data_IF_617315490639
#
_entry.id   IF_617315490639
#
_cell.length_a   1.000
_cell.length_b   1.000
_cell.length_c   1.000
_cell.angle_alpha   90.00
_cell.angle_beta   90.00
_cell.angle_gamma   90.00
#
_symmetry.space_group_name_H-M   'P 1'
#
loop_
_entity.id
_entity.type
_entity.pdbx_description
1 polymer ?
#
# COMPACT_ATOMS: atom_id res chain seq x y z
N UNK A 1 6.71 -22.52 -1.14
CA UNK A 1 6.65 -21.21 -1.11
C UNK A 1 7.92 -20.23 -1.32
N UNK A 2 7.68 -19.00 -1.81
CA UNK A 2 8.37 -18.18 -2.16
C UNK A 2 8.29 -16.95 -1.53
N UNK A 3 9.67 -16.23 -1.39
CA UNK A 3 9.53 -14.66 -1.20
C UNK A 3 9.77 -13.85 -2.36
N UNK A 4 9.11 -12.70 -2.77
CA UNK A 4 8.80 -12.11 -3.85
C UNK A 4 9.58 -10.82 -3.42
N UNK A 5 10.22 -9.77 -4.43
CA UNK A 5 10.72 -8.60 -3.94
C UNK A 5 9.96 -7.62 -5.13
N UNK A 6 9.35 -6.50 -5.14
CA UNK A 6 8.71 -6.25 -6.34
C UNK A 6 9.17 -4.44 -5.83
N UNK A 7 9.52 -3.61 -7.32
CA UNK A 7 9.70 -2.33 -6.85
C UNK A 7 8.55 -1.55 -7.82
N UNK A 8 7.24 -0.88 -7.00
CA UNK A 8 6.21 0.13 -7.37
C UNK A 8 6.99 1.77 -7.48
N UNK A 9 6.74 2.04 -8.51
CA UNK A 9 6.85 3.71 -8.28
C UNK A 9 5.81 3.77 -9.00
N UNK A 10 4.64 5.27 -8.97
CA UNK A 10 4.14 5.75 -8.67
C UNK A 10 3.99 7.64 -9.39
N UNK A 11 3.85 7.55 -10.09
CA UNK A 11 3.97 9.48 -10.46
C UNK A 11 2.51 9.92 -10.56
N UNK A 12 2.63 11.32 -10.46
CA UNK A 12 1.54 11.73 -9.91
C UNK A 12 1.24 12.86 -10.84
N UNK A 13 -0.18 13.71 -10.98
CA UNK A 13 -0.32 14.78 -11.84
C UNK A 13 -1.43 15.64 -11.32
N UNK A 14 -1.50 16.85 -11.76
CA UNK A 14 -2.61 17.89 -11.28
C UNK A 14 -2.16 18.84 -10.75
N UNK A 15 -2.33 19.99 -9.94
CA UNK A 15 -1.75 21.09 -9.41
C UNK A 15 -1.62 20.62 -7.82
N UNK A 16 -0.65 21.74 -7.61
CA UNK A 16 0.32 21.59 -6.26
C UNK A 16 -0.76 21.28 -4.89
N UNK A 17 -0.76 20.16 -4.00
CA UNK A 17 -1.50 20.15 -2.88
C UNK A 17 -2.30 18.99 -3.14
N UNK A 18 -2.85 19.03 -4.80
CA UNK A 18 -4.04 18.03 -4.97
C UNK A 18 -3.68 17.15 -5.88
N UNK A 19 -2.58 17.00 -6.45
CA UNK A 19 -2.06 15.83 -7.27
C UNK A 19 -2.20 14.48 -7.27
N UNK A 20 -2.64 13.65 -7.80
CA UNK A 20 -2.83 12.41 -7.81
C UNK A 20 -2.54 11.17 -8.38
N UNK A 21 -2.20 10.11 -7.98
CA UNK A 21 -1.45 9.52 -8.96
C UNK A 21 -2.09 7.69 -8.71
N UNK A 22 -2.16 7.11 -9.05
CA UNK A 22 -2.32 5.34 -9.52
C UNK A 22 -1.54 4.35 -10.57
N UNK A 23 -0.89 3.08 -9.85
CA UNK A 23 -0.69 2.06 -9.92
C UNK A 23 -1.22 0.61 -9.57
N UNK A 24 -1.51 -0.44 -10.60
CA UNK A 24 -2.13 -1.68 -10.49
C UNK A 24 -0.93 -2.16 -10.80
N UNK A 25 -0.65 -2.84 -9.63
CA UNK A 25 0.85 -4.07 -10.00
C UNK A 25 0.03 -5.31 -10.04
N UNK A 26 0.43 -6.16 -11.08
CA UNK A 26 -0.61 -7.48 -10.98
C UNK A 26 0.86 -8.34 -10.06
N UNK A 27 -0.38 -9.14 -8.90
CA UNK A 27 0.15 -10.24 -8.15
C UNK A 27 -1.02 -11.14 -8.02
N UNK A 28 -0.43 -12.50 -7.58
CA UNK A 28 -1.26 -13.19 -7.77
C UNK A 28 -2.05 -13.21 -6.28
N UNK A 29 -2.94 -13.87 -5.37
CA UNK A 29 -3.35 -14.23 -3.99
C UNK A 29 -1.80 -14.30 -3.52
N UNK A 30 -1.36 -13.64 -2.33
CA UNK A 30 -0.15 -14.00 -1.60
C UNK A 30 -0.52 -12.82 -0.50
N UNK A 31 0.44 -13.12 0.44
CA UNK A 31 0.79 -11.86 1.85
C UNK A 31 1.46 -11.03 1.70
N UNK A 32 0.95 -10.07 1.57
CA UNK A 32 2.06 -8.63 2.05
C UNK A 32 2.98 -8.84 3.48
N UNK A 33 4.28 -9.38 2.82
CA UNK A 33 5.12 -9.33 4.14
C UNK A 33 5.14 -8.17 5.17
N UNK A 34 5.66 -6.81 4.16
CA UNK A 34 6.54 -5.88 4.51
C UNK A 34 6.33 -4.73 2.84
N UNK A 35 5.81 -3.36 3.39
CA UNK A 35 6.13 -2.25 2.20
C UNK A 35 7.18 -1.24 2.77
N UNK A 36 7.90 -0.76 2.13
CA UNK A 36 9.08 0.08 1.99
C UNK A 36 8.58 1.25 1.78
N UNK A 37 8.22 2.52 2.10
CA UNK A 37 7.26 3.81 1.30
C UNK A 37 9.11 4.94 1.34
N UNK A 38 9.35 5.46 0.22
CA UNK A 38 10.11 6.31 -0.17
C UNK A 38 9.86 7.16 -1.03
N UNK A 39 9.87 8.65 -0.62
CA UNK A 39 8.85 9.50 -1.48
C UNK A 39 10.04 10.40 -2.23
N UNK A 40 9.43 10.98 -2.68
CA UNK A 40 10.27 12.08 -3.74
C UNK A 40 10.61 13.06 -2.69
N UNK A 41 11.62 13.56 -2.82
CA UNK A 41 12.33 14.98 -1.73
C UNK A 41 11.41 16.14 -2.01
N UNK A 42 10.54 15.95 -3.19
CA UNK A 42 9.81 17.16 -2.93
C UNK A 42 8.67 16.75 -3.03
N UNK A 43 8.26 15.89 -1.89
CA UNK A 43 6.73 15.37 -1.75
C UNK A 43 6.14 16.33 -1.00
N UNK A 44 5.22 16.91 -0.44
CA UNK A 44 4.89 17.37 0.89
C UNK A 44 3.83 16.60 0.99
N UNK A 45 4.07 17.37 3.12
CA UNK A 45 3.89 16.58 3.68
C UNK A 45 1.95 16.35 4.12
N UNK A 46 1.46 16.61 3.12
CA UNK A 46 0.06 16.62 2.79
C UNK A 46 -0.28 15.63 1.51
N UNK A 47 0.49 14.51 1.34
CA UNK A 47 0.52 13.48 0.46
C UNK A 47 0.15 12.04 1.10
N UNK A 48 -1.24 11.63 0.36
CA UNK A 48 -1.76 10.85 1.40
C UNK A 48 -1.56 9.21 0.55
N UNK A 49 -1.30 8.19 1.20
CA UNK A 49 -0.85 6.80 0.53
C UNK A 49 -2.12 5.74 0.82
N UNK A 50 -2.35 5.31 -0.12
CA UNK A 50 -3.09 3.99 0.24
C UNK A 50 -3.06 3.13 -0.46
N UNK A 51 -2.94 1.95 -0.01
CA UNK A 51 -2.56 0.60 -0.67
C UNK A 51 -4.09 -0.26 -0.94
N UNK A 52 -4.56 -1.06 -1.01
CA UNK A 52 -5.89 -1.65 -1.44
C UNK A 52 -5.77 -2.79 -2.41
N UNK A 53 -6.25 -4.21 -2.12
CA UNK A 53 -6.77 -5.21 -3.14
C UNK A 53 -8.06 -4.98 -3.46
N UNK A 54 -7.67 -4.81 -5.04
CA UNK A 54 -9.05 -4.41 -5.32
C UNK A 54 -9.60 -6.04 -6.06
N UNK A 55 -8.45 -7.21 -5.98
CA UNK A 55 -9.07 -8.76 -7.12
C UNK A 55 -10.13 -9.45 -5.96
N UNK A 56 -10.78 -8.82 -4.92
CA UNK A 56 -11.78 -9.59 -4.73
C UNK A 56 -13.19 -9.23 -5.00
N UNK A 57 -14.12 -9.88 -4.60
CA UNK A 57 -15.46 -9.18 -4.81
C UNK A 57 -15.54 -7.96 -4.13
N UNK A 58 -14.73 -7.46 -3.35
CA UNK A 58 -15.02 -6.37 -2.97
C UNK A 58 -13.46 -5.64 -2.76
N UNK A 59 -13.15 -4.66 -2.60
CA UNK A 59 -11.82 -4.20 -2.39
C UNK A 59 -11.70 -3.72 -1.22
N UNK A 60 -10.62 -3.95 -0.52
CA UNK A 60 -10.01 -4.28 0.57
C UNK A 60 -8.51 -3.62 1.07
N UNK A 61 -9.00 -2.10 1.68
CA UNK A 61 -7.56 -1.42 2.30
C UNK A 61 -6.45 -2.38 3.13
N UNK A 62 -5.56 -2.31 2.57
CA UNK A 62 -4.46 -2.60 3.45
C UNK A 62 -3.74 -1.97 3.47
N UNK A 63 -3.50 -0.30 3.72
CA UNK A 63 -2.42 0.26 4.38
C UNK A 63 -2.86 1.69 4.13
N UNK A 64 -3.83 2.83 5.07
CA UNK A 64 -3.67 4.08 4.94
C UNK A 64 -2.55 4.99 5.76
N UNK A 65 -1.81 5.83 4.71
CA UNK A 65 -1.19 6.50 5.61
C UNK A 65 -1.64 8.05 5.49
N UNK A 66 -2.01 8.98 6.05
CA UNK A 66 -2.50 10.22 5.88
C UNK A 66 -1.25 11.26 5.97
N UNK A 67 -1.61 12.61 5.49
CA UNK A 67 -0.73 13.61 5.97
C UNK A 67 0.97 13.05 6.02
N UNK A 68 1.95 12.56 5.25
CA UNK A 68 3.16 11.98 5.71
C UNK A 68 4.06 11.29 4.10
N UNK A 69 4.87 11.99 4.27
CA UNK A 69 5.66 12.35 3.09
C UNK A 69 7.16 11.77 3.66
N UNK A 70 6.95 10.93 4.76
CA UNK A 70 8.00 10.64 5.48
C UNK A 70 8.60 8.96 4.95
N UNK A 71 9.97 8.50 4.55
CA UNK A 71 10.53 7.28 4.30
C UNK A 71 10.13 6.55 5.51
N UNK A 72 9.49 5.33 5.41
CA UNK A 72 9.22 4.42 6.50
C UNK A 72 9.03 2.91 5.67
N UNK A 73 9.25 2.00 6.70
CA UNK A 73 8.49 0.61 6.64
C UNK A 73 7.38 0.85 6.92
N UNK A 74 7.10 -0.34 6.82
CA UNK A 74 5.21 -0.47 7.23
C UNK A 74 4.92 -2.12 7.22
N UNK A 75 4.65 -2.68 8.09
CA UNK A 75 3.82 -4.01 8.26
C UNK A 75 2.45 -4.48 8.28
N UNK A 76 1.74 -4.12 7.21
CA UNK A 76 0.51 -4.46 7.20
C UNK A 76 -0.05 -6.08 7.74
N UNK A 77 -1.27 -5.45 8.92
CA UNK A 77 -1.76 -6.83 9.52
C UNK A 77 -3.68 -6.92 9.34
N UNK A 78 -4.07 -8.09 9.29
CA UNK A 78 -5.61 -8.50 9.07
C UNK A 78 -5.22 -8.98 10.89
N UNK A 79 -6.05 -8.47 11.82
CA UNK A 79 -6.60 -8.89 12.79
C UNK A 79 -7.50 -10.37 12.68
N UNK A 80 -6.99 -11.50 13.74
CA UNK A 80 -7.78 -12.70 13.28
C UNK A 80 -9.15 -12.87 13.82
N UNK A 81 -10.07 -13.72 13.48
CA UNK A 81 -11.49 -13.87 14.44
C UNK A 81 -11.54 -15.04 14.70
N UNK A 82 -11.89 -15.65 15.82
CA UNK A 82 -12.70 -16.78 16.31
C UNK A 82 -13.81 -16.84 15.21
N UNK A 83 -13.73 -18.63 15.44
CA UNK A 83 -14.95 -19.16 14.83
C UNK A 83 -16.32 -18.24 14.84
N UNK A 84 -16.44 -17.52 15.69
CA UNK A 84 -17.99 -16.53 15.51
C UNK A 84 -17.64 -15.29 14.73
N UNK A 85 -16.67 -14.94 14.29
CA UNK A 85 -16.57 -13.87 13.81
C UNK A 85 -16.24 -13.05 14.52
N UNK A 86 -15.92 -12.97 15.79
CA UNK A 86 -15.48 -11.93 16.67
C UNK A 86 -14.00 -11.67 16.53
N UNK A 87 -13.23 -10.19 16.62
CA UNK A 87 -11.40 -11.21 16.56
C UNK A 87 -10.87 -10.76 17.91
N UNK A 88 -10.12 -11.86 17.95
CA UNK A 88 -8.88 -12.24 18.95
C UNK A 88 -7.72 -11.24 18.86
N UNK A 89 -7.91 -10.74 20.10
CA UNK A 89 -7.01 -9.90 20.71
C UNK A 89 -5.60 -10.08 20.86
N UNK A 90 -5.12 -9.32 20.23
CA UNK A 90 -3.25 -10.04 20.06
C UNK A 90 -3.21 -10.99 18.79
N UNK A 91 -4.19 -11.22 18.33
CA UNK A 91 -4.12 -12.42 17.10
C UNK A 91 -3.52 -11.81 15.70
N UNK A 92 -2.91 -11.51 14.80
CA UNK A 92 -2.64 -10.94 13.86
C UNK A 92 -1.47 -11.77 12.37
N UNK A 93 -2.09 -11.67 11.09
CA UNK A 93 -1.64 -12.00 10.27
C UNK A 93 -0.86 -10.94 9.58
N UNK A 94 0.28 -11.15 8.40
CA UNK A 94 -0.08 -10.43 6.83
C UNK A 94 -1.26 -10.31 6.39
N UNK A 95 -1.14 -8.63 5.93
CA UNK A 95 -1.65 -8.56 5.31
C UNK A 95 -2.10 -9.42 4.53
N UNK A 96 -3.21 -9.97 3.52
CA UNK A 96 -3.40 -10.90 2.53
C UNK A 96 -3.88 -10.32 1.24
N UNK A 97 -3.39 -9.90 0.10
CA UNK A 97 -3.33 -9.60 -1.40
C UNK A 97 -4.61 -10.48 -1.88
N UNK A 98 -5.73 -9.67 -2.20
CA UNK A 98 -6.70 -11.18 -2.95
C UNK A 98 -6.65 -10.73 -4.60
N UNK A 99 -5.50 -10.74 -5.37
CA UNK A 99 -4.73 -10.39 -6.59
C UNK A 99 -5.01 -8.90 -6.57
N UNK A 100 -3.54 -8.80 -7.50
CA UNK A 100 -3.40 -7.61 -7.97
C UNK A 100 -3.05 -6.45 -6.57
N UNK A 101 -2.92 -5.23 -6.67
CA UNK A 101 -1.93 -4.22 -5.62
C UNK A 101 -2.47 -3.08 -6.33
N UNK A 102 -3.22 -2.40 -6.11
CA UNK A 102 -3.16 -0.87 -5.98
C UNK A 102 -2.69 0.33 -5.53
N UNK A 103 -1.89 0.90 -5.73
CA UNK A 103 -1.54 1.80 -5.09
C UNK A 103 -1.57 3.44 -5.73
N UNK A 104 -2.51 4.05 -4.64
CA UNK A 104 -2.74 5.42 -4.69
C UNK A 104 -1.78 6.44 -4.15
N UNK A 105 -1.74 7.55 -4.60
CA UNK A 105 -1.25 9.04 -4.24
C UNK A 105 -2.35 10.17 -3.89
N UNK A 106 -2.37 10.70 -3.03
CA UNK A 106 -3.32 11.80 -3.09
C UNK A 106 -2.77 13.23 -2.31
N UNK A 107 -3.16 14.26 -1.95
CA UNK A 107 -2.81 15.61 -2.09
C UNK A 107 -1.51 15.79 -1.74
N UNK A 108 -0.67 15.41 -2.97
CA UNK A 108 0.72 15.63 -3.52
C UNK A 108 0.41 16.59 -4.30
N UNK A 109 1.90 16.93 -4.82
CA UNK A 109 2.20 17.54 -5.70
C UNK A 109 2.52 17.00 -6.99
N UNK A 110 2.56 17.47 -8.38
CA UNK A 110 2.92 16.89 -10.12
C UNK A 110 4.31 16.57 -9.65
N UNK A 111 4.78 15.00 -9.53
CA UNK A 111 6.00 14.42 -9.77
C UNK A 111 6.46 13.31 -10.00
N UNK A 112 7.41 13.09 -11.04
CA UNK A 112 7.53 11.82 -11.30
C UNK A 112 8.41 11.37 -10.13
N UNK A 113 7.86 9.57 -10.43
CA UNK A 113 8.18 8.83 -9.68
C UNK A 113 7.74 9.53 -7.66
N UNK A 114 6.32 10.07 -7.55
CA UNK A 114 6.49 10.60 -6.17
C UNK A 114 6.63 9.73 -5.24
N UNK A 115 6.50 8.28 -5.35
CA UNK A 115 7.01 7.02 -4.59
C UNK A 115 7.33 6.28 -5.10
N UNK A 116 8.70 5.71 -4.75
CA UNK A 116 9.11 4.79 -4.95
C UNK A 116 8.61 3.64 -3.73
N UNK A 117 7.93 2.69 -3.73
CA UNK A 117 7.77 1.64 -3.09
C UNK A 117 8.56 0.34 -2.94
N UNK A 118 8.94 -0.65 -2.04
CA UNK A 118 9.56 -2.16 -2.07
C UNK A 118 8.97 -2.62 -1.74
N UNK A 119 8.05 -3.67 -1.91
CA UNK A 119 7.43 -4.83 -0.99
C UNK A 119 8.10 -6.10 -0.99
N UNK A 120 7.65 -6.88 0.03
CA UNK A 120 7.94 -7.94 -0.18
C UNK A 120 7.11 -9.37 0.39
N UNK A 121 6.61 -9.75 -0.58
CA UNK A 121 5.12 -11.09 -0.83
C UNK A 121 5.89 -12.42 -0.77
N UNK A 122 4.83 -12.64 0.16
CA UNK A 122 4.86 -14.52 0.00
C UNK A 122 3.70 -14.90 -0.86
N UNK A 123 4.09 -15.75 -1.70
CA UNK A 123 3.62 -16.46 -2.70
C UNK A 123 3.77 -18.01 -2.73
#
# INVERSE_FOLDING_TARGET
MAIEKHTIKVSTTGSSGSATGSLVTALPYCELLAARLAFHASAPGTTDTTLSSPGGPVSVTLLTITNSATDAWYYPTHQLDDSSGSAITGAYIPAVVHGNLLTELAGCDALTDALTMTIFVRV
#
